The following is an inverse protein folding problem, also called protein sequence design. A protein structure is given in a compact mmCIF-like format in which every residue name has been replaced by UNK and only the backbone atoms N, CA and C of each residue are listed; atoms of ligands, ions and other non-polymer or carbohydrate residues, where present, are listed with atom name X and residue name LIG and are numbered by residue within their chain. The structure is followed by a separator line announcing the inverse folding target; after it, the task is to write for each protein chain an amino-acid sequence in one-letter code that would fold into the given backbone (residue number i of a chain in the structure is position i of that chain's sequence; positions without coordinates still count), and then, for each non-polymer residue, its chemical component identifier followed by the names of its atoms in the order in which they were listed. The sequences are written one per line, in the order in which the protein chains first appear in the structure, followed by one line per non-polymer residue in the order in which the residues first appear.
data_IF_966060037587
#
_entry.id   IF_966060037587
#
_cell.length_a   1.000
_cell.length_b   1.000
_cell.length_c   1.000
_cell.angle_alpha   90.00
_cell.angle_beta   90.00
_cell.angle_gamma   90.00
#
_symmetry.space_group_name_H-M   'P 1'
#
loop_
_entity.id
_entity.type
_entity.pdbx_description
1 polymer ?
#
# COMPACT_ATOMS: atom_id res chain seq x y z
N UNK A 1 5.29 13.80 -33.21
CA UNK A 1 5.06 15.26 -31.75
C UNK A 1 4.59 14.57 -30.70
N UNK A 2 2.79 14.29 -31.12
CA UNK A 2 2.26 12.89 -30.29
C UNK A 2 2.61 11.50 -29.78
N UNK A 3 3.28 11.01 -31.07
CA UNK A 3 4.10 10.00 -31.01
C UNK A 3 4.49 9.35 -29.85
N UNK A 4 6.05 10.49 -30.36
CA UNK A 4 7.72 10.62 -29.72
C UNK A 4 7.39 11.32 -28.30
N UNK A 5 6.28 12.07 -27.46
CA UNK A 5 5.93 12.35 -26.75
C UNK A 5 5.14 11.08 -25.44
N UNK A 6 4.83 10.16 -26.11
CA UNK A 6 4.37 8.93 -25.51
C UNK A 6 5.69 7.79 -25.97
N UNK A 7 6.45 7.89 -26.67
CA UNK A 7 7.34 6.79 -26.76
C UNK A 7 8.71 7.47 -25.02
N UNK A 8 9.02 8.76 -25.35
CA UNK A 8 9.75 9.03 -24.04
C UNK A 8 8.79 9.24 -22.83
N UNK A 9 7.92 9.43 -22.99
CA UNK A 9 7.05 9.20 -21.35
C UNK A 9 7.06 7.12 -21.26
N UNK A 10 7.41 6.95 -22.01
CA UNK A 10 7.10 5.59 -21.53
C UNK A 10 8.79 4.96 -21.59
N UNK A 11 9.48 5.26 -21.96
CA UNK A 11 11.09 5.43 -21.11
C UNK A 11 11.61 5.67 -20.29
N UNK A 12 11.01 7.17 -19.69
CA UNK A 12 10.53 7.47 -18.70
C UNK A 12 10.27 6.33 -17.39
N UNK A 13 9.27 6.25 -17.37
CA UNK A 13 8.57 5.39 -16.64
C UNK A 13 9.41 3.83 -16.56
N UNK A 14 9.21 3.27 -17.49
CA UNK A 14 10.13 2.23 -17.81
C UNK A 14 11.50 1.50 -16.81
N UNK A 15 12.50 2.76 -17.60
CA UNK A 15 13.68 2.28 -17.77
C UNK A 15 14.52 3.06 -16.49
N UNK A 16 13.99 4.88 -16.32
CA UNK A 16 14.82 5.72 -15.51
C UNK A 16 14.07 5.74 -14.13
N UNK A 17 12.84 6.04 -14.17
CA UNK A 17 11.65 6.04 -12.30
C UNK A 17 12.21 4.68 -11.76
N UNK A 18 12.68 3.31 -12.40
CA UNK A 18 13.11 2.41 -11.22
C UNK A 18 14.43 2.52 -10.54
N UNK A 19 15.42 3.80 -11.36
CA UNK A 19 16.95 3.25 -11.28
C UNK A 19 16.81 4.67 -10.71
N UNK A 20 16.56 5.72 -10.44
CA UNK A 20 16.48 6.38 -9.25
C UNK A 20 15.26 6.32 -8.51
N UNK A 21 14.94 5.63 -8.27
CA UNK A 21 13.97 4.91 -7.37
C UNK A 21 15.07 4.48 -5.93
N UNK A 22 16.10 2.99 -7.18
CA UNK A 22 16.91 2.48 -6.27
C UNK A 22 18.57 2.94 -6.31
N UNK A 23 18.33 4.22 -6.28
CA UNK A 23 19.65 5.29 -5.63
C UNK A 23 19.30 5.96 -4.57
N UNK A 24 18.13 6.66 -4.73
CA UNK A 24 17.38 6.97 -3.35
C UNK A 24 17.07 5.71 -2.69
N UNK A 25 16.98 4.82 -2.66
CA UNK A 25 16.65 3.79 -1.77
C UNK A 25 17.97 3.37 -0.75
N UNK A 26 19.03 3.37 -1.97
CA UNK A 26 20.21 3.05 -1.44
C UNK A 26 20.98 4.14 -0.37
N UNK A 27 20.26 5.61 -1.18
CA UNK A 27 21.09 6.82 0.25
C UNK A 27 20.49 6.75 1.00
N UNK A 28 19.11 6.55 0.99
CA UNK A 28 17.82 6.84 2.17
C UNK A 28 18.59 5.45 3.52
N UNK A 29 19.20 3.86 3.01
CA UNK A 29 19.49 3.37 3.87
C UNK A 29 20.32 3.78 4.85
N UNK A 30 21.10 4.82 4.41
CA UNK A 30 22.76 5.43 5.84
C UNK A 30 21.73 6.03 6.73
N UNK A 31 20.60 7.17 6.39
CA UNK A 31 19.90 7.94 6.87
C UNK A 31 18.50 7.20 7.84
N UNK A 32 18.08 5.85 7.78
CA UNK A 32 17.63 5.25 8.57
C UNK A 32 18.41 4.60 9.59
N UNK A 33 19.30 3.90 9.63
CA UNK A 33 20.17 4.05 10.59
C UNK A 33 20.56 4.93 11.51
N UNK A 34 21.09 6.20 10.83
CA UNK A 34 21.03 7.32 11.82
C UNK A 34 19.51 7.62 12.80
N UNK A 35 18.93 7.45 12.06
CA UNK A 35 17.17 7.46 12.82
C UNK A 35 16.88 7.14 13.69
N UNK A 36 16.80 5.37 13.70
CA UNK A 36 16.36 4.46 14.47
C UNK A 36 17.13 4.65 15.93
N UNK A 37 18.11 5.00 16.07
CA UNK A 37 18.99 5.54 17.03
C UNK A 37 18.68 6.88 17.67
N UNK A 38 18.14 7.54 17.13
CA UNK A 38 17.46 8.57 17.74
C UNK A 38 16.07 8.95 18.82
N UNK A 39 15.15 7.88 18.00
CA UNK A 39 13.74 7.74 17.80
C UNK A 39 14.07 6.96 19.07
N UNK A 40 12.51 7.48 20.21
CA UNK A 40 12.63 6.70 21.71
C UNK A 40 11.88 5.77 21.60
N UNK A 41 11.99 4.75 22.68
CA UNK A 41 11.81 3.43 22.71
C UNK A 41 10.10 3.48 22.80
N UNK A 42 9.66 4.52 23.63
CA UNK A 42 8.30 5.26 23.71
C UNK A 42 8.57 6.41 23.44
N UNK A 43 6.51 6.24 22.85
CA UNK A 43 6.62 8.45 22.96
C UNK A 43 6.98 9.09 24.84
N UNK A 44 7.59 10.21 24.74
CA UNK A 44 7.92 10.90 25.61
C UNK A 44 6.85 11.30 26.15
N UNK A 45 6.41 11.98 27.56
CA UNK A 45 5.30 12.29 27.91
C UNK A 45 5.59 13.80 27.82
N UNK A 46 4.69 15.18 27.10
CA UNK A 46 5.42 16.64 26.96
C UNK A 46 5.36 16.50 25.39
N UNK A 47 4.72 17.75 24.96
CA UNK A 47 4.98 18.36 23.66
C UNK A 47 6.45 19.08 23.20
N UNK A 48 7.18 19.16 22.18
CA UNK A 48 8.15 19.58 21.71
C UNK A 48 9.61 18.88 22.16
N UNK A 49 9.47 17.68 22.99
CA UNK A 49 10.47 16.57 23.51
C UNK A 49 11.27 16.38 22.33
N UNK A 50 12.73 15.85 22.20
CA UNK A 50 13.44 15.57 21.28
C UNK A 50 13.46 14.60 20.11
N UNK A 51 12.84 13.42 21.90
CA UNK A 51 11.96 12.40 21.00
C UNK A 51 11.07 12.59 20.09
N UNK A 52 10.13 13.59 20.63
CA UNK A 52 9.10 13.66 19.21
C UNK A 52 9.36 14.22 17.76
N UNK A 53 10.45 15.07 17.94
CA UNK A 53 11.13 15.34 16.98
C UNK A 53 11.52 14.76 16.17
N UNK A 54 12.44 13.60 16.74
CA UNK A 54 12.82 12.60 15.94
C UNK A 54 12.05 11.28 15.10
N UNK A 55 10.71 11.03 16.00
CA UNK A 55 9.81 10.25 15.55
C UNK A 55 9.05 10.95 14.66
N UNK A 56 9.27 12.14 14.42
CA UNK A 56 8.32 13.17 13.68
C UNK A 56 9.28 12.99 11.92
N UNK A 57 10.61 13.07 12.80
CA UNK A 57 11.51 12.66 11.50
C UNK A 57 11.83 11.51 10.79
N UNK A 58 11.15 10.49 11.44
CA UNK A 58 11.27 9.02 11.03
C UNK A 58 9.96 8.91 10.15
N UNK A 59 9.04 9.57 10.77
CA UNK A 59 7.62 9.25 10.20
C UNK A 59 7.93 10.09 8.36
N UNK A 60 8.77 11.21 8.26
CA UNK A 60 8.69 11.93 7.12
C UNK A 60 9.52 11.03 6.44
N UNK A 61 10.38 10.12 6.73
CA UNK A 61 11.73 9.11 6.01
C UNK A 61 10.85 8.24 5.55
N UNK A 62 9.58 7.44 6.58
CA UNK A 62 9.10 6.22 6.11
C UNK A 62 8.09 7.04 4.54
N UNK A 63 7.19 8.08 4.74
CA UNK A 63 6.60 8.44 3.85
C UNK A 63 7.83 8.99 2.23
N UNK A 64 8.76 9.40 2.45
CA UNK A 64 9.41 9.67 1.53
C UNK A 64 10.01 8.22 1.03
N UNK A 65 10.59 7.18 1.75
CA UNK A 65 10.60 5.99 1.03
C UNK A 65 9.52 4.99 0.27
N UNK A 66 8.39 5.12 1.21
CA UNK A 66 6.85 4.99 0.21
C UNK A 66 6.68 5.31 -0.67
N UNK A 67 6.74 6.91 -1.42
CA UNK A 67 6.99 7.80 -2.26
C UNK A 67 8.20 7.04 -3.44
N UNK A 68 9.07 6.47 -2.81
CA UNK A 68 10.28 5.79 -3.80
C UNK A 68 9.58 4.60 -4.47
N UNK A 69 8.84 3.79 -2.83
CA UNK A 69 8.55 2.07 -3.99
C UNK A 69 7.76 2.55 -4.66
N UNK A 70 6.97 3.69 -4.57
CA UNK A 70 5.40 3.77 -5.35
C UNK A 70 6.02 4.00 -6.98
N UNK A 71 6.92 5.26 -7.21
CA UNK A 71 7.74 5.36 -8.06
C UNK A 71 8.33 4.71 -9.03
N UNK A 72 9.21 3.21 -7.89
CA UNK A 72 9.64 2.05 -8.75
C UNK A 72 8.76 0.98 -9.28
N UNK A 73 7.00 1.22 -9.11
CA UNK A 73 6.24 0.22 -9.25
C UNK A 73 5.67 1.17 -10.56
N UNK A 74 5.57 2.21 -11.11
CA UNK A 74 5.19 3.30 -11.80
C UNK A 74 4.94 2.58 -13.12
N UNK A 75 6.09 1.56 -13.24
CA UNK A 75 5.63 1.08 -15.11
C UNK A 75 4.84 -0.22 -14.88
N UNK A 76 4.64 -0.37 -13.95
CA UNK A 76 2.97 -1.28 -14.23
C UNK A 76 2.05 -0.93 -14.63
N UNK A 77 1.59 0.30 -14.61
CA UNK A 77 0.59 1.21 -14.62
C UNK A 77 0.26 0.94 -16.14
N UNK A 78 1.59 1.48 -17.36
CA UNK A 78 1.37 0.68 -18.48
C UNK A 78 1.69 -0.60 -19.14
N UNK A 79 2.41 -1.67 -18.00
CA UNK A 79 2.80 -2.84 -18.19
C UNK A 79 1.06 -3.68 -19.19
N UNK A 80 0.99 -4.48 -19.65
CA UNK A 80 0.07 -5.50 -20.19
C UNK A 80 0.05 -6.48 -20.25
N UNK A 81 1.45 -6.98 -19.95
CA UNK A 81 1.68 -8.81 -19.84
C UNK A 81 0.79 -9.24 -18.53
N UNK A 82 1.04 -10.38 -18.01
CA UNK A 82 0.61 -10.90 -17.00
C UNK A 82 1.99 -11.29 -16.19
N UNK A 83 1.61 -10.88 -14.79
CA UNK A 83 2.13 -11.33 -13.43
C UNK A 83 2.77 -12.47 -13.17
N UNK A 84 4.08 -12.73 -13.41
CA UNK A 84 4.64 -14.17 -12.87
C UNK A 84 4.12 -14.12 -11.26
N UNK A 85 3.30 -15.42 -11.05
CA UNK A 85 2.67 -15.61 -9.67
C UNK A 85 3.08 -17.05 -9.72
N UNK A 86 3.18 -17.09 -8.42
CA UNK A 86 3.29 -18.24 -7.05
C UNK A 86 2.19 -19.01 -6.38
N UNK A 87 1.97 -20.20 -6.26
CA UNK A 87 0.61 -20.73 -5.04
C UNK A 87 1.38 -19.77 -3.66
N UNK A 88 0.38 -19.17 -2.86
CA UNK A 88 0.12 -18.64 -1.80
C UNK A 88 -1.01 -18.93 -1.24
N UNK A 89 -0.80 -19.59 0.25
CA UNK A 89 -1.84 -19.73 1.41
C UNK A 89 -2.07 -18.01 1.83
N UNK A 90 -3.56 -18.26 1.34
CA UNK A 90 -3.75 -16.54 1.14
C UNK A 90 -4.46 -16.11 2.21
N UNK A 91 -4.87 -17.29 3.43
CA UNK A 91 -5.77 -16.90 4.82
C UNK A 91 -4.51 -16.89 6.21
N UNK A 92 -3.56 -17.22 5.53
CA UNK A 92 -2.57 -17.22 6.58
C UNK A 92 -1.91 -16.18 6.41
N UNK A 93 -1.47 -15.85 4.80
CA UNK A 93 -0.53 -14.48 4.50
C UNK A 93 -1.54 -12.86 4.78
N UNK A 94 -2.89 -13.19 4.70
CA UNK A 94 -3.39 -11.93 5.17
C UNK A 94 -3.66 -12.05 6.43
N UNK A 95 -3.88 -12.89 7.27
CA UNK A 95 -3.95 -12.58 8.88
C UNK A 95 -3.24 -12.14 9.63
N UNK A 96 -1.70 -12.58 9.11
CA UNK A 96 -0.29 -11.94 9.48
C UNK A 96 0.04 -10.44 9.16
N UNK A 97 -0.33 -10.55 8.37
CA UNK A 97 -0.87 -8.97 7.97
C UNK A 97 -1.38 -8.12 8.45
N UNK A 98 -2.66 -8.94 8.99
CA UNK A 98 -3.43 -8.08 9.58
C UNK A 98 -2.99 -7.97 10.88
N UNK A 99 -2.42 -8.91 11.97
CA UNK A 99 -2.10 -8.94 12.99
C UNK A 99 -1.02 -7.79 12.81
N UNK A 100 0.48 -7.61 11.99
CA UNK A 100 0.89 -7.10 12.17
C UNK A 100 0.88 -5.69 12.18
N UNK A 101 -0.46 -5.25 11.15
CA UNK A 101 -1.14 -3.76 11.27
C UNK A 101 -2.51 -3.46 11.95
N UNK A 102 -3.06 -4.03 12.98
CA UNK A 102 -3.97 -3.78 13.96
C UNK A 102 -3.24 -3.14 14.86
N UNK A 103 -2.05 -3.30 15.77
CA UNK A 103 -1.63 -2.65 16.75
C UNK A 103 -1.26 -0.78 16.59
N UNK A 104 -0.50 -0.78 14.83
CA UNK A 104 -0.18 0.34 14.37
C UNK A 104 -1.59 1.39 13.63
N UNK A 105 -2.45 0.61 13.45
CA UNK A 105 -3.52 1.36 13.10
C UNK A 105 -4.46 2.11 14.03
N UNK A 106 -4.33 1.36 15.04
CA UNK A 106 -4.87 2.04 16.74
C UNK A 106 -4.01 3.21 16.96
N UNK A 107 -3.41 3.38 16.94
CA UNK A 107 -2.65 4.76 16.97
C UNK A 107 -2.92 6.23 16.16
N UNK A 108 -3.82 5.78 15.06
CA UNK A 108 -4.71 6.70 14.40
C UNK A 108 -6.19 6.86 14.51
N UNK A 109 -6.30 5.74 16.14
CA UNK A 109 -7.59 5.71 16.85
C UNK A 109 -9.17 5.28 15.41
N UNK A 110 -8.48 4.10 14.60
CA UNK A 110 -8.94 3.29 13.83
C UNK A 110 -9.37 1.75 14.16
N UNK A 111 -10.26 1.66 14.40
CA UNK A 111 -10.28 0.22 14.03
C UNK A 111 -10.11 -0.80 13.10
N UNK A 112 -9.06 -1.59 12.76
CA UNK A 112 -8.48 -2.42 11.88
C UNK A 112 -9.32 -4.18 12.19
N UNK A 113 -10.55 -4.35 10.95
CA UNK A 113 -10.91 -6.10 11.42
C UNK A 113 -10.54 -6.61 9.93
N UNK A 114 -10.37 -7.86 10.36
CA UNK A 114 -10.30 -8.84 9.40
C UNK A 114 -11.58 -9.72 9.37
N UNK A 115 -11.75 -10.01 8.50
CA UNK A 115 -13.33 -10.83 7.98
C UNK A 115 -13.26 -11.64 6.99
N UNK A 116 -12.91 -13.17 7.50
CA UNK A 116 -12.57 -14.46 6.44
C UNK A 116 -13.69 -15.43 6.80
N UNK A 117 -13.83 -16.36 6.26
CA UNK A 117 -14.98 -17.53 6.26
C UNK A 117 -14.00 -18.80 5.87
N UNK A 118 -12.85 -18.49 5.53
CA UNK A 118 -11.83 -19.52 4.47
C UNK A 118 -11.29 -20.02 5.85
N UNK A 119 -10.95 -21.29 6.07
CA UNK A 119 -9.98 -21.75 7.06
C UNK A 119 -8.70 -22.42 6.32
N UNK A 120 -8.64 -22.12 4.89
CA UNK A 120 -7.51 -22.19 4.50
C UNK A 120 -7.69 -21.79 2.43
N UNK A 121 -7.21 -21.28 1.60
CA UNK A 121 -7.17 -20.82 0.09
C UNK A 121 -6.10 -20.76 0.05
N UNK A 122 -5.54 -21.69 -1.00
CA UNK A 122 -4.44 -21.18 -2.01
C UNK A 122 -4.74 -20.34 -3.69
N UNK A 123 -4.05 -19.87 -3.90
CA UNK A 123 -4.12 -19.49 -5.06
C UNK A 123 -2.93 -18.72 -5.65
N UNK A 124 -2.74 -18.65 -6.98
CA UNK A 124 -1.76 -18.01 -7.94
C UNK A 124 -2.17 -16.75 -7.46
N UNK A 125 -0.68 -15.75 -6.61
CA UNK A 125 -0.41 -14.95 -6.67
C UNK A 125 1.22 -14.35 -7.26
N UNK A 126 0.77 -12.49 -7.27
CA UNK A 126 2.22 -12.27 -7.19
C UNK A 126 2.91 -11.75 -6.05
N UNK A 127 3.41 -12.12 -4.73
CA UNK A 127 3.19 -11.93 -3.14
C UNK A 127 3.89 -10.72 -2.92
N UNK A 128 5.05 -9.95 -3.43
CA UNK A 128 5.15 -8.14 -3.26
C UNK A 128 4.06 -7.57 -3.86
N UNK A 129 3.58 -7.73 -5.00
CA UNK A 129 2.46 -6.83 -6.14
C UNK A 129 1.55 -6.80 -5.19
N UNK A 130 0.57 -8.17 -4.45
CA UNK A 130 -0.72 -8.51 -3.84
C UNK A 130 -0.46 -8.08 -2.48
N UNK A 131 0.96 -7.49 -1.68
CA UNK A 131 1.14 -6.68 -0.49
C UNK A 131 0.75 -5.35 -0.85
N UNK A 132 1.75 -4.75 -1.62
CA UNK A 132 1.38 -3.63 -2.23
C UNK A 132 0.48 -2.66 -2.31
N UNK A 133 -0.23 -3.96 -3.08
CA UNK A 133 -2.22 -3.26 -3.41
C UNK A 133 -2.66 -3.39 -2.06
N UNK A 134 -2.44 -4.33 -1.39
CA UNK A 134 -3.65 -3.86 -0.27
C UNK A 134 -2.22 -2.73 1.02
N UNK A 135 -1.60 -2.82 1.02
CA UNK A 135 -1.02 -1.43 1.43
C UNK A 135 -1.44 -0.06 0.93
N UNK A 136 -1.48 -0.31 -0.01
CA UNK A 136 -2.26 1.23 -1.03
C UNK A 136 -3.91 1.46 0.14
N UNK A 137 -4.38 0.28 -0.63
CA UNK A 137 -5.94 0.37 -0.14
C UNK A 137 -5.87 0.66 1.30
N UNK A 138 -5.23 0.05 2.24
CA UNK A 138 -5.56 0.15 3.80
C UNK A 138 -4.92 1.25 4.38
N UNK A 139 -3.72 2.31 3.28
CA UNK A 139 -3.68 3.47 3.33
C UNK A 139 -4.56 4.09 2.98
N UNK A 140 -5.06 3.99 2.02
CA UNK A 140 -6.25 5.35 1.64
C UNK A 140 -7.40 4.93 2.84
N UNK A 141 -8.10 4.14 3.44
CA UNK A 141 -8.40 3.33 3.86
C UNK A 141 -8.78 4.17 5.51
N UNK A 142 -7.61 3.96 6.08
CA UNK A 142 -6.83 4.40 7.31
C UNK A 142 -6.85 5.96 6.90
N UNK A 143 -6.41 6.73 6.70
CA UNK A 143 -6.13 7.85 6.22
C UNK A 143 -7.45 8.91 6.02
N UNK A 144 -8.50 8.08 5.57
CA UNK A 144 -9.66 8.88 5.12
C UNK A 144 -10.89 8.87 6.46
N UNK A 145 -10.86 7.64 6.80
CA UNK A 145 -11.47 7.57 7.94
C UNK A 145 -11.40 8.20 9.21
N UNK A 146 -11.84 8.71 9.82
CA UNK A 146 -11.99 9.57 11.31
C UNK A 146 -11.80 8.49 12.36
N UNK A 147 -11.37 9.31 13.60
CA UNK A 147 -11.19 8.69 14.63
C UNK A 147 -11.73 8.03 15.32
N UNK A 148 -12.25 6.87 15.91
CA UNK A 148 -13.12 6.04 16.33
C UNK A 148 -14.26 5.67 15.08
N UNK A 149 -13.49 5.38 13.35
CA UNK A 149 -14.42 4.61 12.78
C UNK A 149 -13.34 3.17 12.28
N UNK A 150 -14.26 2.67 11.17
CA UNK A 150 -13.79 1.20 11.34
C UNK A 150 -13.23 0.90 10.10
N UNK A 151 -12.25 0.19 9.45
CA UNK A 151 -11.67 -0.47 8.23
C UNK A 151 -11.80 -2.28 8.40
N UNK A 152 -12.71 -2.75 7.67
CA UNK A 152 -13.04 -4.00 7.69
C UNK A 152 -12.20 -4.73 6.05
N UNK A 153 -11.11 -5.28 6.54
CA UNK A 153 -10.69 -6.21 5.39
C UNK A 153 -11.14 -7.41 5.36
N UNK A 154 -11.78 -7.97 3.97
CA UNK A 154 -12.68 -9.20 4.09
C UNK A 154 -12.04 -10.22 2.73
N UNK A 155 -12.03 -11.28 2.95
CA UNK A 155 -11.49 -12.59 2.03
C UNK A 155 -12.61 -13.19 2.00
N UNK A 156 -12.61 -13.71 0.16
CA UNK A 156 -13.97 -14.60 -0.16
C UNK A 156 -13.34 -15.02 -1.08
N UNK A 157 -13.93 -16.42 -1.36
CA UNK A 157 -14.56 -17.16 -2.68
C UNK A 157 -15.12 -17.52 -2.96
N UNK A 158 -15.39 -16.81 -4.66
CA UNK A 158 -17.11 -17.04 -5.46
C UNK A 158 -16.50 -17.07 -6.35
N UNK A 159 -17.83 -17.87 -7.00
CA UNK A 159 -17.53 -18.09 -8.93
C UNK A 159 -16.50 -17.70 -9.36
N UNK A 160 -15.36 -18.88 -8.91
CA UNK A 160 -13.87 -19.11 -9.79
C UNK A 160 -13.04 -17.79 -9.62
N UNK A 161 -13.40 -16.74 -8.68
CA UNK A 161 -12.78 -15.78 -7.80
C UNK A 161 -12.31 -15.32 -7.08
N UNK A 162 -11.03 -15.06 -6.10
CA UNK A 162 -10.71 -14.99 -4.50
C UNK A 162 -11.19 -12.98 -4.87
N UNK A 163 -12.01 -12.81 -3.87
CA UNK A 163 -12.48 -11.78 -3.49
C UNK A 163 -11.44 -10.98 -2.52
N UNK A 164 -10.68 -10.35 -2.43
CA UNK A 164 -10.21 -9.25 -1.65
C UNK A 164 -11.10 -8.06 -1.49
N UNK A 165 -11.35 -7.42 -0.05
CA UNK A 165 -12.16 -6.35 0.03
C UNK A 165 -11.62 -5.43 0.74
N UNK A 166 -11.50 -4.11 0.97
CA UNK A 166 -11.16 -3.23 1.90
C UNK A 166 -12.31 -2.18 1.61
N UNK A 167 -12.97 -1.73 2.59
CA UNK A 167 -13.83 -1.03 3.15
C UNK A 167 -13.85 -0.55 4.97
N UNK A 168 -14.24 1.38 4.36
CA UNK A 168 -14.09 1.89 5.32
C UNK A 168 -15.33 2.82 5.63
N UNK A 169 -15.04 3.55 7.03
CA UNK A 169 -16.43 4.26 7.26
C UNK A 169 -15.91 5.20 7.69
N UNK A 170 -15.14 6.08 6.20
CA UNK A 170 -14.72 7.42 6.14
C UNK A 170 -15.19 8.19 5.65
N UNK A 171 -14.68 9.56 5.18
CA UNK A 171 -16.01 10.42 4.87
C UNK A 171 -16.40 9.91 3.58
N UNK A 172 -16.25 9.21 2.67
CA UNK A 172 -16.25 8.70 1.40
C UNK A 172 -15.43 9.97 -0.25
N UNK A 173 -15.95 9.61 -1.36
CA UNK A 173 -15.53 10.53 -2.25
C UNK A 173 -16.46 11.12 -3.30
N UNK A 174 -16.61 12.04 -3.24
CA UNK A 174 -17.61 12.70 -4.30
C UNK A 174 -17.54 12.57 -5.68
N UNK A 175 -18.87 12.18 -6.07
CA UNK A 175 -19.23 11.69 -7.21
C UNK A 175 -17.94 12.05 -8.68
N UNK A 176 -17.85 14.00 -8.42
CA UNK A 176 -17.04 14.35 -9.52
C UNK A 176 -15.59 13.46 -9.63
N UNK A 177 -14.90 13.68 -8.23
CA UNK A 177 -13.64 12.95 -8.02
C UNK A 177 -13.67 11.68 -8.33
N UNK A 178 -14.64 10.48 -8.08
CA UNK A 178 -14.49 9.63 -8.52
C UNK A 178 -14.10 8.80 -10.17
N UNK A 179 -14.89 10.03 -10.95
CA UNK A 179 -14.61 9.85 -12.54
C UNK A 179 -13.13 9.57 -12.65
N UNK A 180 -12.40 10.34 -12.11
CA UNK A 180 -10.89 10.72 -12.46
C UNK A 180 -10.00 9.99 -11.39
N UNK A 181 -10.02 9.14 -10.42
CA UNK A 181 -9.32 8.32 -9.85
C UNK A 181 -8.62 7.22 -9.91
N UNK A 182 -9.15 6.59 -11.29
CA UNK A 182 -8.40 5.76 -12.15
C UNK A 182 -7.20 6.86 -12.98
N UNK A 183 -7.31 8.29 -13.55
CA UNK A 183 -7.14 8.68 -14.88
C UNK A 183 -5.16 8.89 -13.99
N UNK A 184 -4.14 8.37 -15.04
CA UNK A 184 -3.19 8.50 -14.87
C UNK A 184 -2.24 9.56 -14.49
N UNK A 185 -1.87 9.93 -13.27
CA UNK A 185 -1.03 10.60 -12.90
C UNK A 185 0.03 11.68 -14.04
N UNK A 186 0.40 10.71 -15.37
CA UNK A 186 1.05 11.26 -16.33
C UNK A 186 0.14 12.67 -17.60
N UNK A 187 -1.04 12.22 -17.63
CA UNK A 187 -2.21 12.85 -18.23
C UNK A 187 -2.63 14.06 -17.66
N UNK A 188 -2.69 14.35 -16.83
CA UNK A 188 -2.94 15.97 -15.97
C UNK A 188 -1.52 16.36 -15.36
N UNK A 189 -0.20 16.19 -15.62
CA UNK A 189 0.98 16.46 -14.83
C UNK A 189 0.43 17.85 -13.90
N UNK A 190 -0.38 17.43 -12.83
CA UNK A 190 -1.03 18.73 -11.76
C UNK A 190 -0.60 17.74 -10.40
N UNK A 191 0.52 17.39 -9.69
CA UNK A 191 0.86 17.29 -8.50
C UNK A 191 -0.55 18.00 -7.75
N UNK A 192 -0.77 16.89 -7.25
CA UNK A 192 -2.17 17.53 -6.14
C UNK A 192 -0.82 18.05 -5.25
N UNK A 193 -1.64 18.96 -4.00
CA UNK A 193 -0.85 19.79 -3.19
C UNK A 193 -0.52 19.09 -1.70
N UNK A 194 0.68 19.21 -1.24
CA UNK A 194 0.56 18.47 -0.16
C UNK A 194 -0.54 18.34 0.89
N UNK A 195 -0.69 17.53 1.88
CA UNK A 195 -0.32 15.83 1.78
C UNK A 195 -0.57 14.71 1.25
N UNK A 196 -1.16 15.44 -0.05
CA UNK A 196 -2.20 14.02 -0.59
C UNK A 196 -1.34 12.77 -1.47
N UNK A 197 0.04 13.07 -1.68
CA UNK A 197 0.91 11.92 -2.21
C UNK A 197 0.47 12.16 -3.59
N UNK A 198 1.38 11.45 -4.58
CA UNK A 198 1.76 11.16 -5.71
C UNK A 198 0.41 11.01 -6.58
N UNK A 199 -0.70 10.70 -6.24
CA UNK A 199 -2.10 9.60 -7.07
C UNK A 199 -2.11 8.66 -7.40
N UNK A 200 -0.33 7.86 -7.26
CA UNK A 200 -0.35 6.70 -8.04
C UNK A 200 -0.68 5.41 -7.26
N UNK A 201 -1.21 5.48 -6.14
CA UNK A 201 -2.02 4.22 -5.54
C UNK A 201 -3.10 3.44 -5.84
N UNK A 202 -4.24 4.11 -6.50
CA UNK A 202 -5.05 3.24 -7.14
C UNK A 202 -5.09 3.09 -8.25
N UNK A 203 -4.03 3.68 -9.16
CA UNK A 203 -3.47 3.35 -10.55
C UNK A 203 -2.61 2.03 -10.52
N UNK A 204 -2.09 2.27 -9.67
CA UNK A 204 -1.12 0.94 -8.82
C UNK A 204 -1.97 -0.43 -8.72
N UNK A 205 -3.06 -0.28 -7.98
CA UNK A 205 -3.64 -1.52 -7.78
C UNK A 205 -4.68 -1.78 -8.48
N UNK A 206 -4.91 -0.68 -9.64
CA UNK A 206 -5.92 -1.51 -10.45
C UNK A 206 -4.64 -2.03 -11.64
N UNK A 207 -3.30 -1.43 -12.01
CA UNK A 207 -2.59 -1.91 -12.90
C UNK A 207 -1.60 -4.09 -12.28
N UNK A 208 -2.18 -3.74 -10.38
CA UNK A 208 -1.45 -4.92 -10.19
C UNK A 208 -2.95 -6.26 -10.34
N UNK A 209 -3.80 -5.50 -10.23
CA UNK A 209 -5.07 -5.95 -10.52
C UNK A 209 -5.38 -6.79 -11.88
N UNK A 210 -4.96 -5.93 -12.50
CA UNK A 210 -5.12 -5.91 -14.37
C UNK A 210 -3.74 -7.54 -14.08
N UNK A 211 -2.82 -6.82 -14.25
CA UNK A 211 -1.80 -8.07 -14.33
C UNK A 211 -1.96 -9.21 -13.82
N UNK A 212 -2.58 -9.05 -12.80
CA UNK A 212 -2.75 -10.79 -12.26
C UNK A 212 -4.31 -11.40 -13.21
N UNK A 213 -4.90 -10.52 -14.26
CA UNK A 213 -5.98 -11.18 -14.75
C UNK A 213 -6.91 -11.13 -14.05
N UNK A 214 -7.13 -10.24 -13.14
CA UNK A 214 -8.42 -9.68 -12.21
C UNK A 214 -8.73 -8.00 -13.00
N UNK A 215 -9.85 -7.79 -11.19
CA UNK A 215 -10.40 -6.53 -11.87
C UNK A 215 -10.88 -5.51 -10.12
N UNK A 216 -10.71 -4.11 -10.16
CA UNK A 216 -10.81 -3.47 -9.01
C UNK A 216 -12.26 -3.10 -9.39
N UNK A 217 -12.78 -2.73 -8.29
CA UNK A 217 -14.06 -2.16 -7.94
C UNK A 217 -14.20 -1.18 -6.94
N UNK A 218 -14.68 0.06 -7.11
CA UNK A 218 -14.59 1.06 -6.38
C UNK A 218 -16.42 1.51 -6.25
N UNK A 219 -16.37 1.30 -4.64
CA UNK A 219 -17.41 1.80 -4.62
C UNK A 219 -17.59 2.67 -3.17
N UNK A 220 -18.35 4.44 -3.53
CA UNK A 220 -18.08 5.41 -2.28
C UNK A 220 -19.46 5.91 -2.24
N UNK A 221 -19.59 6.22 -1.09
CA UNK A 221 -20.73 7.27 -0.68
C UNK A 221 -20.05 8.19 0.55
N UNK A 222 -21.16 8.60 1.14
CA UNK A 222 -21.48 9.20 2.49
C UNK A 222 -21.32 8.59 3.69
N UNK A 223 -21.41 7.12 3.08
CA UNK A 223 -21.38 6.10 4.48
C UNK A 223 -19.93 5.31 4.43
N UNK A 224 -18.77 6.09 3.35
CA UNK A 224 -17.55 5.37 3.51
C UNK A 224 -17.58 4.59 1.93
N UNK A 225 -15.74 4.19 1.90
CA UNK A 225 -15.90 3.50 0.54
C UNK A 225 -15.38 1.80 0.66
N UNK A 226 -15.67 1.05 -0.24
CA UNK A 226 -15.62 0.45 -0.36
C UNK A 226 -14.56 -0.39 -1.14
N UNK A 227 -13.36 -1.19 -1.70
CA UNK A 227 -13.11 -1.23 -2.53
C UNK A 227 -12.75 -2.77 -3.19
N UNK A 228 -12.87 -2.96 -3.71
CA UNK A 228 -13.06 -5.22 -4.30
C UNK A 228 -12.21 -4.80 -5.36
N UNK A 229 -11.25 -5.93 -4.73
CA UNK A 229 -10.24 -6.68 -5.62
C UNK A 229 -10.59 -7.91 -6.15
N UNK A 230 -11.01 -8.42 -7.52
CA UNK A 230 -11.63 -9.94 -7.79
C UNK A 230 -9.93 -10.15 -8.85
N UNK A 231 -9.37 -11.69 -8.42
CA UNK A 231 -8.72 -12.08 -8.60
C UNK A 231 -8.98 -13.49 -8.98
N UNK A 232 -8.79 -14.51 -10.72
CA UNK A 232 -9.15 -15.49 -10.60
C UNK A 232 -8.36 -16.10 -9.72
N UNK A 233 -9.24 -17.70 -9.18
CA UNK A 233 -9.02 -18.45 -8.28
C UNK A 233 -8.92 -19.63 -9.54
N UNK A 234 -6.91 -19.24 -9.43
CA UNK A 234 -6.03 -20.79 -10.23
C UNK A 234 -5.23 -20.66 -9.03
N UNK A 235 -4.40 -22.24 -9.62
CA UNK A 235 -3.12 -22.79 -9.20
C UNK A 235 -2.26 -22.30 -10.28
N UNK A 236 -0.78 -22.39 -9.95
CA UNK A 236 0.16 -22.81 -10.43
C UNK A 236 0.34 -23.91 -10.69
N UNK A 237 1.32 -24.78 -11.64
CA UNK A 237 2.20 -26.01 -10.98
C UNK A 237 3.49 -26.24 -10.25
N UNK A 238 3.62 -25.06 -9.50
CA UNK A 238 4.77 -24.36 -9.07
C UNK A 238 4.54 -24.67 -7.11
N UNK A 239 5.38 -24.84 -5.90
CA UNK A 239 4.87 -25.18 -4.74
C UNK A 239 4.04 -23.95 -4.22
N UNK A 240 3.68 -24.51 -2.98
CA UNK A 240 2.67 -23.67 -2.43
C UNK A 240 4.03 -22.95 -1.39
N UNK A 241 3.39 -21.33 -1.40
CA UNK A 241 4.18 -20.33 0.03
C UNK A 241 3.31 -20.61 0.81
N UNK A 242 3.56 -20.88 1.99
CA UNK A 242 2.57 -20.53 2.96
C UNK A 242 2.92 -19.64 3.65
N UNK A 243 4.00 -18.63 4.14
CA UNK A 243 5.23 -17.67 4.53
C UNK A 243 5.63 -17.31 3.47
N UNK A 244 4.75 -16.29 2.65
CA UNK A 244 5.78 -15.81 1.81
C UNK A 244 6.59 -14.53 3.01
N UNK A 245 7.59 -14.30 2.19
CA UNK A 245 8.40 -13.08 3.28
C UNK A 245 7.55 -11.83 2.51
N UNK A 246 7.39 -11.57 3.44
CA UNK A 246 7.24 -9.89 3.63
C UNK A 246 8.12 -9.03 2.28
N UNK A 247 7.83 -8.72 1.05
CA UNK A 247 9.44 -8.43 0.44
C UNK A 247 8.80 -6.80 0.02
N UNK A 248 7.52 -6.64 0.55
CA UNK A 248 7.41 -4.64 0.43
C UNK A 248 8.30 -3.98 1.58
N UNK A 249 8.90 -4.40 2.11
CA UNK A 249 9.56 -3.37 3.13
C UNK A 249 10.99 -3.40 2.08
N UNK A 250 11.39 -4.49 2.05
CA UNK A 250 12.54 -3.84 1.22
C UNK A 250 13.97 -4.11 2.70
N UNK A 251 13.91 -4.30 3.61
CA UNK A 251 14.65 -4.64 4.92
C UNK A 251 14.09 -3.37 5.93
N UNK A 252 12.69 -2.62 5.96
CA UNK A 252 12.42 -1.63 6.48
C UNK A 252 10.91 -2.61 6.75
N UNK A 253 10.31 -1.71 7.73
CA UNK A 253 9.19 -2.44 8.57
C UNK A 253 8.14 -2.38 7.31
N UNK A 254 7.63 -3.27 7.54
CA UNK A 254 6.49 -3.46 6.09
C UNK A 254 5.18 -2.21 6.34
N UNK A 255 4.59 -2.94 7.18
CA UNK A 255 3.18 -1.81 7.67
C UNK A 255 3.52 -0.44 8.20
N UNK A 256 5.03 -0.10 9.05
CA UNK A 256 5.12 1.37 8.82
C UNK A 256 5.48 1.88 7.63
N UNK A 257 5.82 1.69 6.68
CA UNK A 257 6.22 1.76 5.08
C UNK A 257 5.04 1.78 4.32
N UNK A 258 4.15 0.81 4.45
CA UNK A 258 2.83 0.37 3.86
C UNK A 258 1.67 1.89 4.55
N UNK A 259 2.00 2.40 5.98
CA UNK A 259 0.89 2.63 6.59
C UNK A 259 1.41 4.47 6.35
N UNK A 260 2.39 4.75 5.88
CA UNK A 260 3.16 5.89 6.42
C UNK A 260 2.75 7.20 6.30
N UNK A 261 1.60 7.64 5.07
CA UNK A 261 0.44 8.75 5.09
C UNK A 261 -0.36 8.92 6.19
N UNK A 262 -0.87 7.71 6.50
CA UNK A 262 -1.79 7.23 7.47
C UNK A 262 -1.56 7.33 8.74
N UNK A 263 -0.56 6.84 9.38
CA UNK A 263 -0.03 6.58 10.63
C UNK A 263 -0.02 8.30 11.09
N UNK A 264 -0.04 8.62 12.14
CA UNK A 264 0.67 9.84 12.81
C UNK A 264 2.37 8.73 13.55
N UNK A 265 2.61 10.27 13.63
CA UNK A 265 4.27 10.41 14.38
C UNK A 265 4.11 9.47 15.68
N UNK A 266 3.09 9.12 16.45
CA UNK A 266 3.46 8.52 17.90
C UNK A 266 3.43 6.89 17.54
N UNK A 267 3.26 6.59 15.98
CA UNK A 267 3.75 5.14 15.92
C UNK A 267 4.96 5.35 15.69
N UNK A 268 5.89 5.65 14.98
CA UNK A 268 6.95 5.50 14.44
C UNK A 268 8.34 6.08 16.00
N UNK A 269 7.98 4.98 16.98
CA UNK A 269 8.94 4.54 18.22
C UNK A 269 9.58 3.05 17.76
N UNK A 270 11.00 3.14 18.55
CA UNK A 270 11.99 2.12 18.58
C UNK A 270 10.98 0.80 18.71
N UNK A 271 10.05 0.38 19.32
CA UNK A 271 9.19 -0.49 19.50
C UNK A 271 8.79 -0.91 18.74
N UNK A 272 8.23 -0.51 17.67
CA UNK A 272 7.58 -0.45 16.54
C UNK A 272 8.17 -0.61 14.84
N UNK A 273 9.58 -0.23 15.37
CA UNK A 273 10.17 0.02 13.99
C UNK A 273 11.28 -1.61 13.88
N UNK A 274 11.52 -2.33 15.09
CA UNK A 274 12.22 -3.35 15.27
C UNK A 274 11.09 -4.52 15.33
#
# INVERSE_FOLDING_TARGET
MAVEHQEDSQILLEQIMPQIAAQLRGAMGNIHTALTRLVPEEMPEGEGSTGQSAAILCQGYYRLLRLVNNLSAAPLISQTEPLETKNVELVAWLTELMHCAQPLVAHAGVRLTLRCSLTAHVAAIHPSYLERLLWNLLSNAVKYTPSGGEVTVTLRAAAGHVLLTVADSGVGIPPEQQAHLFDGYLEKLRMPPPPQGLGLGLPLCQAIARGHGGRLLLQSGPEGTTVTVSLPDRRCTKTVLREPPFAYGGGFHPVLLGLADALPYTAFTRKNLD
#
